data_IF_602118463396
#
_entry.id   IF_602118463396
#
_cell.length_a   1.000
_cell.length_b   1.000
_cell.length_c   1.000
_cell.angle_alpha   90.00
_cell.angle_beta   90.00
_cell.angle_gamma   90.00
#
_symmetry.space_group_name_H-M   'P 1'
#
loop_
_entity.id
_entity.type
_entity.pdbx_description
1 polymer ?
#
# COMPACT_ATOMS: atom_id res chain seq x y z
N UNK A 1 -2.82 -13.47 -91.11
CA UNK A 1 -3.81 -12.64 -89.89
C UNK A 1 -4.13 -13.00 -88.76
N UNK A 2 -2.73 -13.02 -88.00
CA UNK A 2 -3.54 -13.26 -86.46
C UNK A 2 -2.88 -12.27 -85.69
N UNK A 3 -3.37 -11.12 -85.03
CA UNK A 3 -2.60 -10.04 -84.36
C UNK A 3 -2.68 -10.40 -82.48
N UNK A 4 -1.90 -10.16 -82.27
CA UNK A 4 -1.04 -10.92 -80.84
C UNK A 4 -1.18 -9.65 -80.20
N UNK A 5 -2.42 -9.26 -79.29
CA UNK A 5 -2.94 -8.84 -78.31
C UNK A 5 -1.84 -8.70 -76.76
N UNK A 6 -0.83 -7.14 -76.75
CA UNK A 6 -0.49 -7.58 -75.94
C UNK A 6 -1.27 -6.87 -74.21
N UNK A 7 -0.97 -7.69 -73.41
CA UNK A 7 -1.92 -6.99 -71.95
C UNK A 7 -0.81 -6.32 -71.00
N UNK A 8 -1.04 -5.33 -71.24
CA UNK A 8 -0.48 -4.69 -69.73
C UNK A 8 -0.80 -4.97 -68.34
N UNK A 9 -0.44 -5.58 -67.04
CA UNK A 9 -0.70 -5.72 -66.21
C UNK A 9 -0.10 -4.46 -65.01
N UNK A 10 -1.10 -3.68 -64.37
CA UNK A 10 -0.88 -2.87 -64.04
C UNK A 10 -0.50 -2.84 -62.49
N UNK A 11 -0.10 -3.12 -61.65
CA UNK A 11 0.44 -3.60 -60.39
C UNK A 11 0.07 -2.40 -59.33
N UNK A 12 -0.94 -2.67 -58.89
CA UNK A 12 -1.59 -1.36 -57.35
C UNK A 12 -0.98 -1.94 -56.37
N UNK A 13 0.24 -1.18 -56.13
CA UNK A 13 1.46 -1.35 -54.63
C UNK A 13 0.04 -0.75 -53.52
N UNK A 14 -0.74 -1.34 -53.12
CA UNK A 14 -1.27 -0.55 -51.82
C UNK A 14 -0.20 -0.79 -50.40
N UNK A 15 0.18 0.67 -50.07
CA UNK A 15 0.98 1.00 -48.54
C UNK A 15 0.15 0.89 -47.95
N UNK A 16 -0.07 0.17 -46.88
CA UNK A 16 -0.39 0.09 -45.46
C UNK A 16 0.09 1.07 -44.41
N UNK A 17 -0.22 2.25 -44.22
CA UNK A 17 0.44 3.31 -42.85
C UNK A 17 -0.48 1.98 -42.28
N UNK A 18 -0.14 1.06 -40.97
CA UNK A 18 0.18 0.89 -39.88
C UNK A 18 0.34 2.19 -38.71
N UNK A 19 -1.05 2.83 -38.39
CA UNK A 19 -1.01 3.50 -37.13
C UNK A 19 -0.21 3.00 -36.16
N UNK A 20 0.87 2.94 -35.22
CA UNK A 20 1.08 2.29 -33.85
C UNK A 20 0.21 2.43 -33.26
N UNK A 21 -0.77 1.46 -32.28
CA UNK A 21 -1.39 1.19 -31.69
C UNK A 21 -0.70 1.55 -30.20
N UNK A 22 -0.66 2.48 -29.70
CA UNK A 22 -0.18 3.01 -28.30
C UNK A 22 -1.11 2.14 -27.71
N UNK A 23 -0.70 0.86 -27.05
CA UNK A 23 -1.57 0.35 -26.16
C UNK A 23 -0.89 1.03 -24.64
N UNK A 24 -1.36 2.13 -24.19
CA UNK A 24 -1.57 2.62 -23.19
C UNK A 24 -1.20 0.72 -21.91
N UNK A 25 -0.42 0.41 -21.55
CA UNK A 25 -0.39 -0.59 -21.07
C UNK A 25 -1.40 -0.19 -19.02
N UNK A 26 -2.17 -1.55 -19.34
CA UNK A 26 -2.73 -1.11 -17.84
C UNK A 26 -1.34 -1.83 -17.27
N UNK A 27 -0.18 -0.68 -16.58
CA UNK A 27 0.46 -1.04 -15.22
C UNK A 27 -0.35 -2.24 -14.12
N UNK A 28 -0.16 -3.54 -14.33
CA UNK A 28 -0.49 -4.56 -13.85
C UNK A 28 -0.52 -4.19 -12.14
N UNK A 29 -1.06 -3.44 -11.41
CA UNK A 29 -0.94 -3.03 -10.10
C UNK A 29 -0.28 -4.14 -9.57
N UNK A 30 0.60 -3.49 -8.13
CA UNK A 30 0.45 -4.36 -6.87
C UNK A 30 -0.34 -5.54 -6.41
N UNK A 31 -0.78 -6.61 -6.35
CA UNK A 31 -1.50 -6.71 -5.04
C UNK A 31 -0.53 -6.78 -3.91
N UNK A 32 -0.86 -6.88 -2.80
CA UNK A 32 -0.46 -6.60 -1.45
C UNK A 32 -1.71 -7.26 -0.46
N UNK A 33 -1.91 -8.22 0.29
CA UNK A 33 -2.31 -9.30 0.99
C UNK A 33 -3.25 -8.20 2.19
N UNK A 34 -4.66 -8.51 1.59
CA UNK A 34 -5.66 -7.55 2.12
C UNK A 34 -6.26 -8.26 3.51
N UNK A 35 -5.64 -9.49 3.90
CA UNK A 35 -6.03 -10.23 4.79
C UNK A 35 -5.37 -10.20 6.32
N UNK A 36 -5.83 -10.36 7.25
CA UNK A 36 -5.33 -10.97 8.60
C UNK A 36 -4.17 -11.94 8.53
N UNK A 37 -3.17 -12.37 9.22
CA UNK A 37 -2.19 -13.39 9.32
C UNK A 37 -1.70 -13.05 10.54
N UNK A 38 -1.71 -13.93 11.16
CA UNK A 38 -0.37 -14.08 12.05
C UNK A 38 0.96 -14.30 11.80
N UNK A 39 2.16 -13.69 12.23
CA UNK A 39 3.26 -13.23 11.27
C UNK A 39 4.73 -13.97 12.72
N UNK A 40 5.61 -14.38 11.89
CA UNK A 40 6.83 -14.71 12.55
C UNK A 40 7.64 -13.52 11.94
N UNK A 41 9.31 -13.31 13.01
CA UNK A 41 9.90 -12.24 12.70
C UNK A 41 10.09 -12.86 10.91
N UNK A 42 10.86 -14.44 10.92
CA UNK A 42 11.30 -15.00 9.49
C UNK A 42 9.86 -14.90 8.17
N UNK A 43 8.51 -14.44 8.67
CA UNK A 43 7.54 -14.70 7.80
C UNK A 43 7.56 -12.79 7.50
N UNK A 44 7.80 -12.48 7.98
CA UNK A 44 7.68 -10.58 7.67
C UNK A 44 8.95 -10.33 7.16
N UNK A 45 10.27 -10.98 6.90
CA UNK A 45 11.16 -10.93 6.69
C UNK A 45 11.17 -11.22 5.23
N UNK A 46 10.49 -11.78 4.87
CA UNK A 46 9.79 -12.40 3.06
C UNK A 46 8.97 -11.76 2.39
N UNK A 47 8.50 -10.65 3.44
CA UNK A 47 7.41 -9.91 2.72
C UNK A 47 7.66 -9.04 1.18
N UNK A 48 6.70 -9.00 0.43
CA UNK A 48 7.16 -8.27 -1.11
C UNK A 48 7.32 -6.70 -0.99
N UNK A 49 7.83 -6.78 -2.10
CA UNK A 49 8.14 -5.49 -2.98
C UNK A 49 8.54 -4.28 -1.75
N UNK A 50 9.32 -4.62 -0.68
CA UNK A 50 10.23 -3.86 0.45
C UNK A 50 11.39 -4.24 0.20
N UNK A 51 12.54 -2.96 -0.09
CA UNK A 51 14.06 -3.17 -0.03
C UNK A 51 14.31 -3.25 1.67
N UNK A 52 14.83 -4.70 2.08
CA UNK A 52 15.35 -4.62 3.72
C UNK A 52 16.93 -4.18 3.61
N UNK A 53 17.01 -3.25 4.12
CA UNK A 53 18.06 -2.36 4.39
C UNK A 53 19.14 -4.05 5.57
N UNK A 54 18.36 -4.38 6.34
CA UNK A 54 19.08 -4.75 7.99
C UNK A 54 17.74 -5.51 8.36
N UNK A 55 18.15 -7.12 8.52
CA UNK A 55 17.23 -7.87 9.57
C UNK A 55 17.48 -7.73 10.78
N UNK A 56 16.79 -7.86 11.57
CA UNK A 56 16.79 -7.83 12.99
C UNK A 56 15.71 -9.00 13.65
N UNK A 57 16.61 -9.26 15.21
CA UNK A 57 15.68 -10.37 15.63
C UNK A 57 13.83 -10.02 15.88
N UNK A 58 13.79 -8.54 15.70
CA UNK A 58 12.28 -7.99 16.22
C UNK A 58 11.52 -7.60 15.06
N UNK A 59 12.02 -7.85 13.97
CA UNK A 59 11.87 -7.47 12.48
C UNK A 59 12.78 -6.88 11.68
N UNK A 60 12.80 -5.60 10.61
CA UNK A 60 13.85 -5.23 9.69
C UNK A 60 13.67 -3.34 9.67
N UNK A 61 14.73 -3.09 8.97
CA UNK A 61 14.84 -1.56 8.40
C UNK A 61 14.74 -2.03 7.14
N UNK A 62 13.70 -0.90 6.39
CA UNK A 62 13.59 -1.17 4.95
C UNK A 62 12.35 0.27 4.90
N UNK A 63 12.44 0.16 3.31
CA UNK A 63 11.41 0.69 2.38
C UNK A 63 10.72 0.34 1.12
N UNK A 64 9.70 0.36 0.97
CA UNK A 64 8.96 0.18 -0.30
C UNK A 64 9.64 0.43 -1.89
N UNK A 65 9.34 -0.83 -2.56
CA UNK A 65 10.04 -0.80 -3.78
C UNK A 65 8.67 0.08 -4.81
N UNK A 66 7.58 0.17 -4.23
CA UNK A 66 6.77 0.64 -5.30
C UNK A 66 6.66 1.81 -5.31
N UNK A 67 6.56 2.37 -6.74
CA UNK A 67 6.25 3.64 -7.77
C UNK A 67 4.47 3.65 -7.30
N UNK A 68 3.89 4.15 -6.14
CA UNK A 68 2.52 4.65 -5.75
C UNK A 68 1.59 5.74 -6.92
N UNK A 69 2.21 6.49 -7.21
CA UNK A 69 1.92 7.64 -7.68
C UNK A 69 0.60 8.17 -7.04
N UNK A 70 0.68 8.01 -5.54
CA UNK A 70 0.14 8.99 -4.73
C UNK A 70 -0.71 10.49 -5.31
N UNK A 71 -2.28 10.48 -5.00
CA UNK A 71 -2.98 11.56 -5.14
C UNK A 71 -3.92 11.97 -3.89
N UNK A 72 -3.71 12.94 -3.14
CA UNK A 72 -5.05 13.47 -2.82
C UNK A 72 -6.10 13.57 -3.27
N UNK A 73 -7.54 13.24 -2.78
CA UNK A 73 -8.63 13.72 -2.88
C UNK A 73 -9.66 13.93 -1.73
N UNK A 74 -10.32 14.79 -2.08
CA UNK A 74 -11.59 15.05 -1.17
C UNK A 74 -13.08 14.43 -1.68
N UNK A 75 -13.25 13.81 -0.68
CA UNK A 75 -14.43 13.15 -0.65
C UNK A 75 -15.58 13.22 0.82
N UNK A 76 -16.75 13.69 0.17
CA UNK A 76 -17.55 14.67 1.36
C UNK A 76 -17.06 15.31 2.51
N UNK A 77 -16.17 16.18 1.98
CA UNK A 77 -15.18 17.07 3.10
C UNK A 77 -14.22 16.25 3.75
N UNK A 78 -13.87 14.50 3.20
CA UNK A 78 -13.00 13.87 4.32
C UNK A 78 -11.92 13.68 3.35
N UNK A 79 -10.82 14.13 3.30
CA UNK A 79 -9.55 13.78 3.08
C UNK A 79 -9.03 12.39 2.38
N UNK A 80 -8.82 12.00 1.45
CA UNK A 80 -8.67 10.52 1.61
C UNK A 80 -7.19 10.49 0.70
N UNK A 81 -6.78 9.44 0.48
CA UNK A 81 -4.83 9.28 -0.41
C UNK A 81 -5.34 7.95 -1.64
N UNK A 82 -5.41 8.18 -2.83
CA UNK A 82 -5.54 7.36 -3.77
C UNK A 82 -4.38 6.65 -3.96
N UNK A 83 -4.18 5.31 -3.88
CA UNK A 83 -3.01 4.79 -4.90
C UNK A 83 -3.44 3.51 -5.51
N UNK A 84 -3.09 4.25 -6.82
CA UNK A 84 -3.25 3.54 -8.01
C UNK A 84 -2.86 2.67 -8.76
N UNK A 85 -1.31 1.78 -7.54
CA UNK A 85 -0.17 1.02 -8.10
C UNK A 85 -1.07 0.40 -7.08
N UNK A 86 -1.68 0.24 -6.33
CA UNK A 86 -1.86 -1.09 -5.51
C UNK A 86 -3.84 -1.70 -5.43
N UNK A 87 -4.34 -0.65 -5.95
CA UNK A 87 -5.61 -0.35 -6.06
C UNK A 87 -6.42 0.06 -4.47
N UNK A 88 -5.38 0.61 -3.69
CA UNK A 88 -5.77 0.89 -2.23
C UNK A 88 -6.52 2.53 -1.94
N UNK A 89 -7.07 3.10 -1.05
CA UNK A 89 -7.53 3.89 -0.58
C UNK A 89 -7.16 4.56 1.16
N UNK A 90 -6.54 5.04 1.27
CA UNK A 90 -5.98 5.73 2.32
C UNK A 90 -6.68 6.52 3.27
N UNK A 91 -6.95 6.40 4.56
CA UNK A 91 -6.91 7.81 5.25
C UNK A 91 -6.09 8.82 5.69
N UNK A 92 -6.23 9.72 4.80
CA UNK A 92 -5.18 10.86 5.25
C UNK A 92 -4.73 11.05 6.19
N UNK A 93 -5.12 11.31 7.68
CA UNK A 93 -4.62 11.96 8.96
C UNK A 93 -4.22 11.00 9.87
N UNK A 94 -4.79 9.36 9.57
CA UNK A 94 -4.82 8.43 10.95
C UNK A 94 -6.05 8.88 11.59
N UNK A 95 -5.48 8.72 12.72
CA UNK A 95 -5.95 8.56 14.18
C UNK A 95 -5.73 10.12 14.82
N UNK A 96 -5.92 10.79 15.76
CA UNK A 96 -5.38 12.38 16.15
C UNK A 96 -4.67 11.65 17.71
N UNK A 97 -5.10 10.65 18.57
CA UNK A 97 -4.35 9.87 20.03
C UNK A 97 -3.66 8.33 19.22
N UNK A 98 -2.60 8.12 19.92
CA UNK A 98 -2.06 6.78 20.43
C UNK A 98 -3.25 6.13 20.85
N UNK A 99 -3.71 4.71 20.43
CA UNK A 99 -4.93 4.04 20.88
C UNK A 99 -3.41 2.32 21.03
N UNK A 100 -3.98 1.36 21.52
CA UNK A 100 -3.63 0.32 22.21
C UNK A 100 -4.69 -0.64 21.14
N UNK A 101 -3.82 -1.34 20.86
CA UNK A 101 -4.16 -2.40 19.46
C UNK A 101 -5.64 -3.07 19.61
N UNK A 102 -6.55 -2.93 21.01
CA UNK A 102 -7.87 -3.74 21.24
C UNK A 102 -8.50 -1.88 20.81
N UNK A 103 -8.33 -1.06 21.24
CA UNK A 103 -8.72 0.66 20.73
C UNK A 103 -9.00 0.86 19.56
N UNK A 104 -7.51 0.47 18.46
CA UNK A 104 -7.69 0.44 17.60
C UNK A 104 -8.89 -0.45 16.63
N UNK A 105 -9.15 -1.98 17.00
CA UNK A 105 -10.21 -2.33 16.48
C UNK A 105 -11.24 -1.37 16.56
N UNK A 106 -11.62 -1.13 17.62
CA UNK A 106 -12.36 -0.04 18.07
C UNK A 106 -13.13 1.45 17.22
N UNK A 107 -11.88 1.96 17.37
CA UNK A 107 -12.18 2.94 16.80
C UNK A 107 -11.99 2.61 15.19
N UNK A 108 -12.03 1.93 14.59
CA UNK A 108 -12.32 1.19 13.14
C UNK A 108 -13.17 1.10 13.41
N UNK A 109 -14.34 0.15 13.95
CA UNK A 109 -15.65 0.24 13.79
C UNK A 109 -16.24 1.73 14.06
N UNK A 110 -15.89 2.66 15.13
CA UNK A 110 -16.79 3.28 15.05
C UNK A 110 -16.31 4.69 13.83
N UNK A 111 -15.20 4.15 13.21
CA UNK A 111 -15.05 5.57 11.83
C UNK A 111 -16.08 4.81 10.22
N UNK A 112 -16.00 3.39 10.70
CA UNK A 112 -17.19 2.86 9.42
C UNK A 112 -18.60 3.04 10.00
N UNK A 113 -18.84 3.23 11.31
CA UNK A 113 -20.04 3.78 11.39
C UNK A 113 -20.50 5.23 10.92
N UNK A 114 -19.63 5.90 11.31
CA UNK A 114 -19.58 7.54 10.69
C UNK A 114 -20.07 7.49 9.29
N UNK A 115 -19.27 6.46 8.58
CA UNK A 115 -19.17 6.34 7.04
C UNK A 115 -18.13 7.18 6.28
N UNK A 116 -17.03 7.40 7.12
CA UNK A 116 -16.00 8.24 6.65
C UNK A 116 -15.50 8.34 5.18
N UNK A 117 -15.77 9.52 4.72
CA UNK A 117 -15.55 9.57 3.22
C UNK A 117 -16.33 8.82 2.35
N UNK A 118 -17.96 8.69 2.82
CA UNK A 118 -18.57 7.80 2.36
C UNK A 118 -18.84 5.98 2.58
N UNK A 119 -17.52 5.82 3.16
CA UNK A 119 -17.39 4.56 3.09
C UNK A 119 -17.74 3.65 4.59
N UNK A 120 -17.80 2.52 4.47
CA UNK A 120 -18.30 1.67 5.78
C UNK A 120 -17.11 0.43 5.80
N UNK A 121 -16.06 0.23 5.44
CA UNK A 121 -15.51 -1.13 5.08
C UNK A 121 -13.60 -0.57 5.00
N UNK A 122 -13.47 0.57 5.98
CA UNK A 122 -12.37 1.13 6.46
C UNK A 122 -12.03 -0.34 7.47
N UNK A 123 -10.50 -0.44 7.40
CA UNK A 123 -9.34 -1.43 7.96
C UNK A 123 -8.40 -1.16 8.53
N UNK A 124 -7.69 -1.45 9.51
CA UNK A 124 -6.39 -1.47 9.91
C UNK A 124 -5.35 -2.35 8.39
N UNK A 125 -4.76 -1.39 8.47
CA UNK A 125 -3.72 -2.30 6.79
C UNK A 125 -3.08 -3.68 7.41
N UNK A 126 -2.87 -4.25 6.53
CA UNK A 126 -1.71 -5.61 6.52
C UNK A 126 0.29 -4.85 7.06
N UNK A 127 0.79 -5.68 7.36
CA UNK A 127 2.51 -5.55 7.21
C UNK A 127 2.46 -5.39 5.91
N UNK A 128 2.20 -5.87 4.85
CA UNK A 128 2.71 -5.98 3.70
C UNK A 128 2.13 -4.22 2.99
N UNK A 129 0.92 -4.01 3.52
CA UNK A 129 0.40 -2.71 3.05
C UNK A 129 0.75 -1.34 3.74
N UNK A 130 0.68 -1.50 5.08
CA UNK A 130 1.79 -0.46 6.46
C UNK A 130 3.20 -0.34 5.61
N UNK A 131 3.81 -1.27 5.24
CA UNK A 131 5.48 -1.13 4.64
C UNK A 131 5.17 -0.61 3.33
N UNK A 132 4.18 -0.77 2.43
CA UNK A 132 4.21 -0.14 1.17
C UNK A 132 4.66 1.58 1.52
N UNK A 133 3.96 1.90 2.80
CA UNK A 133 3.92 3.96 3.07
C UNK A 133 5.43 4.01 2.89
N UNK A 134 6.33 2.69 3.34
CA UNK A 134 7.52 3.69 3.86
C UNK A 134 8.53 3.93 2.77
N UNK A 135 8.57 4.96 2.54
CA UNK A 135 9.78 5.78 1.97
C UNK A 135 11.36 5.37 2.31
N UNK A 136 11.96 5.32 0.81
CA UNK A 136 13.62 5.27 0.96
C UNK A 136 14.57 6.61 1.90
N UNK A 137 13.87 7.52 1.81
CA UNK A 137 14.29 9.02 2.35
C UNK A 137 13.32 9.31 3.58
N UNK A 138 13.61 10.33 3.75
CA UNK A 138 12.79 11.30 4.88
C UNK A 138 11.81 12.10 4.23
N UNK A 139 11.21 12.50 3.17
CA UNK A 139 10.27 13.02 3.24
C UNK A 139 9.31 13.94 2.91
N UNK A 140 8.83 13.75 4.41
CA UNK A 140 7.58 14.33 4.96
C UNK A 140 8.13 14.58 7.03
N UNK A 141 8.56 15.88 6.82
CA UNK A 141 8.49 16.07 8.47
C UNK A 141 9.74 15.17 9.24
N UNK A 142 10.63 14.63 8.56
CA UNK A 142 11.75 13.86 9.14
C UNK A 142 11.15 12.01 8.87
N UNK A 143 9.95 12.35 8.48
CA UNK A 143 9.00 10.68 8.55
C UNK A 143 9.59 10.26 6.92
N UNK A 144 9.61 9.00 7.33
CA UNK A 144 9.89 8.13 5.44
C UNK A 144 8.63 8.07 5.37
N UNK A 145 7.47 8.89 4.79
CA UNK A 145 6.40 8.55 4.22
C UNK A 145 6.35 9.88 3.18
N UNK A 146 5.23 9.66 2.42
CA UNK A 146 4.80 10.26 1.16
C UNK A 146 4.37 12.01 2.03
N UNK A 147 4.58 13.05 1.41
CA UNK A 147 4.10 14.23 1.62
C UNK A 147 2.58 14.83 2.07
N UNK A 148 1.71 13.51 0.91
CA UNK A 148 0.95 13.62 0.71
C UNK A 148 -0.19 13.27 2.16
N UNK A 149 0.52 12.30 2.89
CA UNK A 149 0.18 12.16 4.43
C UNK A 149 0.25 12.98 5.47
N UNK A 150 -0.73 12.70 6.37
CA UNK A 150 -0.37 13.73 7.68
C UNK A 150 0.50 13.06 8.25
N UNK A 151 2.02 14.28 8.77
CA UNK A 151 3.19 13.75 9.46
C UNK A 151 3.27 13.44 11.18
N UNK A 152 1.54 13.35 11.78
CA UNK A 152 0.89 13.30 13.00
C UNK A 152 1.67 11.42 13.24
N UNK A 153 1.01 10.71 12.43
CA UNK A 153 0.80 9.08 12.59
C UNK A 153 2.98 8.80 12.16
N UNK A 154 3.23 9.26 12.98
CA UNK A 154 4.96 8.56 13.00
C UNK A 154 5.26 7.35 12.97
N UNK A 155 4.41 6.08 13.23
CA UNK A 155 4.05 5.33 13.50
C UNK A 155 2.60 4.55 13.81
N UNK A 156 2.19 3.64 13.23
CA UNK A 156 1.04 2.72 12.91
C UNK A 156 1.03 1.40 13.29
N UNK A 157 -0.05 0.96 13.80
CA UNK A 157 -0.53 -0.03 14.11
C UNK A 157 -0.85 -1.20 12.75
N UNK A 158 -0.30 -2.50 12.61
CA UNK A 158 -1.50 -2.98 11.52
C UNK A 158 -2.77 -3.94 12.37
N UNK A 159 -3.18 -4.66 10.99
CA UNK A 159 -4.21 -5.45 11.31
C UNK A 159 -3.53 -7.25 11.96
N UNK A 160 -2.43 -7.21 11.92
CA UNK A 160 -1.24 -8.88 11.67
C UNK A 160 -0.56 -9.08 13.68
N UNK A 161 -0.58 -9.98 13.73
CA UNK A 161 -0.50 -10.34 15.77
C UNK A 161 0.79 -10.50 15.03
N UNK A 162 1.62 -10.93 15.96
CA UNK A 162 3.16 -11.35 16.42
C UNK A 162 2.87 -12.76 16.84
N UNK A 163 3.40 -13.69 16.42
CA UNK A 163 3.71 -15.12 16.79
C UNK A 163 4.63 -15.60 17.29
N UNK A 164 5.12 -15.80 18.47
CA UNK A 164 6.36 -16.36 18.78
C UNK A 164 6.53 -17.52 19.30
N UNK A 165 7.46 -18.23 19.16
CA UNK A 165 7.62 -19.57 19.39
C UNK A 165 8.09 -20.01 21.09
N UNK A 166 8.58 -18.91 21.46
CA UNK A 166 8.43 -18.87 23.10
C UNK A 166 6.99 -18.35 23.86
N UNK A 167 6.93 -19.74 24.72
CA UNK A 167 4.78 -19.16 25.55
C UNK A 167 5.37 -18.54 26.17
N UNK A 168 6.34 -17.86 26.99
CA UNK A 168 6.46 -17.02 27.53
C UNK A 168 6.48 -15.32 26.87
N UNK A 169 6.25 -15.06 25.46
CA UNK A 169 5.92 -13.90 24.86
C UNK A 169 5.22 -13.40 25.30
N UNK A 170 4.69 -12.00 25.46
CA UNK A 170 3.49 -11.09 25.64
C UNK A 170 2.77 -11.22 24.11
N UNK A 171 1.38 -11.07 24.03
CA UNK A 171 0.68 -11.38 22.79
C UNK A 171 1.22 -10.19 22.11
N UNK A 172 1.54 -9.65 21.13
CA UNK A 172 2.11 -8.74 19.99
C UNK A 172 1.53 -8.32 18.93
N UNK A 173 1.19 -7.41 18.09
CA UNK A 173 0.75 -6.95 17.11
C UNK A 173 2.04 -6.26 16.13
N UNK A 174 2.11 -6.49 14.83
CA UNK A 174 2.91 -5.48 14.38
C UNK A 174 2.94 -4.16 13.79
N UNK A 175 3.30 -3.30 13.57
CA UNK A 175 3.79 -1.79 13.55
C UNK A 175 4.55 -1.30 12.24
N UNK A 176 4.14 -0.43 11.69
CA UNK A 176 5.39 -0.11 11.08
C UNK A 176 5.78 1.64 11.58
N UNK A 177 6.68 1.52 11.29
CA UNK A 177 7.22 3.08 12.08
C UNK A 177 8.36 4.58 11.23
N UNK A 178 7.95 5.13 10.70
CA UNK A 178 8.29 6.27 9.60
C UNK A 178 9.13 7.04 10.20
N UNK A 179 9.42 6.75 11.53
CA UNK A 179 10.31 7.48 12.17
C UNK A 179 12.19 7.40 11.50
N UNK A 180 11.60 5.95 11.74
CA UNK A 180 12.94 5.16 11.70
C UNK A 180 13.32 4.38 10.49
N UNK A 181 12.27 4.25 9.52
CA UNK A 181 11.84 3.06 8.31
C UNK A 181 11.64 2.11 8.65
N UNK A 182 11.33 1.48 9.56
CA UNK A 182 11.20 0.23 10.59
C UNK A 182 9.99 -0.58 10.20
N UNK A 183 9.91 -1.50 10.19
CA UNK A 183 9.20 -3.04 10.65
C UNK A 183 9.04 -3.54 11.71
N UNK A 184 8.32 -3.66 12.63
CA UNK A 184 8.60 -4.51 13.65
C UNK A 184 7.20 -4.53 15.25
N UNK A 185 7.56 -5.77 15.96
CA UNK A 185 5.89 -5.80 16.68
C UNK A 185 6.33 -4.84 18.34
N UNK A 186 4.86 -5.24 18.69
CA UNK A 186 5.18 -4.35 20.07
C UNK A 186 3.62 -5.10 21.02
N UNK A 187 3.60 -4.63 22.07
CA UNK A 187 3.08 -6.05 23.26
C UNK A 187 1.44 -4.84 22.30
N UNK A 188 0.53 -5.44 22.34
CA UNK A 188 -0.78 -5.24 21.37
C UNK A 188 -1.77 -4.68 22.85
N UNK A 189 -1.31 -4.91 24.14
CA UNK A 189 -1.80 -4.72 25.35
C UNK A 189 -1.57 -3.56 25.49
N UNK A 190 0.07 -3.14 26.05
CA UNK A 190 0.57 -1.75 26.43
C UNK A 190 1.31 -1.03 25.51
N UNK A 191 1.25 -1.06 24.79
CA UNK A 191 1.93 -0.14 23.69
C UNK A 191 0.63 0.84 23.09
N UNK A 192 1.22 1.81 22.56
CA UNK A 192 0.25 2.81 21.75
C UNK A 192 0.42 3.69 20.45
N UNK A 193 0.22 3.23 19.65
CA UNK A 193 0.33 3.76 18.37
C UNK A 193 -0.63 4.39 17.73
N UNK A 194 -0.48 4.78 16.32
CA UNK A 194 -1.68 5.73 16.15
C UNK A 194 -2.15 4.45 15.53
N UNK A 195 -3.38 5.00 13.84
CA UNK A 195 -3.51 3.91 12.63
C UNK A 195 -3.92 4.88 11.90
N UNK A 196 -3.66 4.35 10.58
CA UNK A 196 -4.19 5.24 9.51
C UNK A 196 -4.73 3.92 8.63
N UNK A 197 -6.04 3.67 8.28
CA UNK A 197 -7.11 3.54 8.41
C UNK A 197 -7.14 3.30 6.37
N UNK A 198 -6.91 1.94 5.96
CA UNK A 198 -6.56 1.64 4.34
C UNK A 198 -8.66 0.54 4.28
N UNK A 199 -8.64 0.94 2.94
CA UNK A 199 -10.06 0.29 2.19
C UNK A 199 -9.42 0.19 0.40
N UNK A 200 -10.42 -1.04 0.05
CA UNK A 200 -9.73 -1.36 -1.34
C UNK A 200 -10.75 -0.09 -2.05
N UNK A 201 -9.85 0.23 -3.14
CA UNK A 201 -10.25 1.64 -4.38
C UNK A 201 -11.19 0.86 -5.48
N UNK A 202 -12.68 0.65 -5.17
CA UNK A 202 -13.42 0.38 -6.30
C UNK A 202 -14.15 1.04 -6.89
#
# INVERSE_FOLDING_TARGET
MKKYLTIHILTISLIFFSTPIIQSGEKSGVNLRPYYKELSVPQVHEIPNVAIRKKEKWGFYGHSTIDHGFHLKTINDDKVVVDPATSLMWHQSGSDKYLSWKRAKKWIEDLNKKGYAGFQDWRLPTVEEAASLLESDKKNGNLHIDPVFDKKQWSIWTCDSHISDDSLSLNGAWRVSFSDGTVTWSSNSYDLFYIRPVRLNK
#
